data_IF_208245604472
#
_entry.id   IF_208245604472
#
_cell.length_a   1.000
_cell.length_b   1.000
_cell.length_c   1.000
_cell.angle_alpha   90.00
_cell.angle_beta   90.00
_cell.angle_gamma   90.00
#
_symmetry.space_group_name_H-M   'P 1'
#
loop_
_entity.id
_entity.type
_entity.pdbx_description
1 polymer ?
#
# COMPACT_ATOMS: atom_id res chain seq x y z
N UNK A 1 -42.71 -19.73 -45.66
CA UNK A 1 -41.50 -20.74 -45.20
C UNK A 1 -40.31 -19.36 -45.27
N UNK A 2 -40.02 -18.05 -45.77
CA UNK A 2 -39.03 -17.24 -45.67
C UNK A 2 -38.94 -16.66 -44.34
N UNK A 3 -40.56 -16.44 -43.41
CA UNK A 3 -40.62 -15.95 -42.43
C UNK A 3 -39.86 -16.72 -41.09
N UNK A 4 -39.84 -18.34 -41.34
CA UNK A 4 -39.12 -18.76 -40.24
C UNK A 4 -37.64 -19.12 -40.17
N UNK A 5 -37.03 -18.46 -41.59
CA UNK A 5 -35.80 -18.42 -41.93
C UNK A 5 -34.79 -17.55 -41.15
N UNK A 6 -35.68 -16.13 -41.71
CA UNK A 6 -35.43 -14.96 -41.24
C UNK A 6 -35.40 -15.51 -39.35
N UNK A 7 -36.69 -15.39 -38.52
CA UNK A 7 -36.43 -15.71 -37.46
C UNK A 7 -35.36 -16.48 -36.80
N UNK A 8 -35.01 -17.23 -37.11
CA UNK A 8 -34.08 -18.57 -36.68
C UNK A 8 -32.66 -17.45 -36.77
N UNK A 9 -32.73 -16.96 -38.03
CA UNK A 9 -30.90 -16.11 -38.26
C UNK A 9 -30.99 -15.04 -36.90
N UNK A 10 -32.06 -13.94 -36.93
CA UNK A 10 -31.91 -13.54 -36.00
C UNK A 10 -31.73 -14.17 -34.49
N UNK A 11 -32.37 -15.14 -34.16
CA UNK A 11 -32.39 -15.82 -32.62
C UNK A 11 -30.98 -16.22 -32.44
N UNK A 12 -30.54 -16.67 -33.77
CA UNK A 12 -28.88 -17.10 -33.64
C UNK A 12 -28.15 -16.19 -33.31
N UNK A 13 -28.60 -14.80 -34.01
CA UNK A 13 -27.95 -13.72 -34.02
C UNK A 13 -27.62 -13.11 -32.72
N UNK A 14 -28.81 -12.97 -31.88
CA UNK A 14 -28.74 -12.75 -30.72
C UNK A 14 -27.56 -13.49 -29.88
N UNK A 15 -28.17 -15.25 -30.25
CA UNK A 15 -27.68 -16.01 -28.88
C UNK A 15 -26.03 -15.42 -29.24
N UNK A 16 -25.71 -15.15 -30.52
CA UNK A 16 -23.76 -15.46 -30.81
C UNK A 16 -23.68 -13.95 -30.26
N UNK A 17 -24.50 -13.05 -30.36
CA UNK A 17 -24.32 -11.63 -29.56
C UNK A 17 -23.86 -11.71 -27.65
N UNK A 18 -25.11 -12.29 -27.16
CA UNK A 18 -25.14 -13.19 -25.91
C UNK A 18 -24.03 -14.12 -25.03
N UNK A 19 -23.51 -14.45 -26.28
CA UNK A 19 -22.40 -15.59 -26.21
C UNK A 19 -20.61 -15.01 -26.36
N UNK A 20 -20.68 -13.60 -26.72
CA UNK A 20 -19.51 -12.95 -27.13
C UNK A 20 -19.84 -11.64 -25.98
N UNK A 21 -20.77 -11.65 -25.16
CA UNK A 21 -21.21 -10.31 -24.06
C UNK A 21 -21.01 -11.61 -22.70
N UNK A 22 -21.10 -12.72 -22.70
CA UNK A 22 -21.10 -13.82 -22.01
C UNK A 22 -18.76 -14.20 -21.35
N UNK A 23 -18.83 -13.65 -22.62
CA UNK A 23 -17.20 -14.54 -23.04
C UNK A 23 -16.33 -13.52 -21.98
N UNK A 24 -16.68 -12.07 -22.20
CA UNK A 24 -15.78 -10.69 -21.87
C UNK A 24 -16.11 -10.47 -20.46
N UNK A 25 -16.98 -11.14 -19.44
CA UNK A 25 -16.38 -10.69 -18.62
C UNK A 25 -15.34 -11.70 -17.79
N UNK A 26 -14.34 -10.49 -17.62
CA UNK A 26 -13.65 -10.78 -16.77
C UNK A 26 -13.60 -11.12 -15.33
N UNK A 27 -13.23 -11.78 -14.51
CA UNK A 27 -13.70 -11.89 -13.17
C UNK A 27 -13.19 -10.11 -12.91
N UNK A 28 -13.78 -9.77 -11.96
CA UNK A 28 -13.70 -8.56 -10.98
C UNK A 28 -12.39 -8.47 -10.26
N UNK A 29 -11.45 -7.70 -10.40
CA UNK A 29 -9.82 -7.74 -9.66
C UNK A 29 -10.34 -7.09 -8.35
N UNK A 30 -9.69 -8.46 -7.62
CA UNK A 30 -9.37 -8.53 -6.31
C UNK A 30 -9.09 -7.62 -5.40
N UNK A 31 -9.19 -6.87 -4.29
CA UNK A 31 -7.89 -5.67 -3.48
C UNK A 31 -6.80 -6.60 -3.17
N UNK A 32 -5.93 -6.29 -3.00
CA UNK A 32 -4.38 -6.86 -2.30
C UNK A 32 -3.88 -6.72 -3.67
N UNK A 33 -2.78 -7.70 -3.86
CA UNK A 33 -1.68 -7.81 -4.82
C UNK A 33 -2.38 -7.82 -5.70
N UNK A 34 -3.40 -8.29 -6.21
CA UNK A 34 -4.03 -8.49 -7.92
C UNK A 34 -4.01 -7.10 -8.28
N UNK A 35 -4.38 -6.47 -7.58
CA UNK A 35 -4.46 -5.03 -8.25
C UNK A 35 -3.19 -4.33 -9.03
N UNK A 36 -2.06 -4.81 -8.55
CA UNK A 36 -0.74 -4.29 -9.14
C UNK A 36 -0.35 -5.00 -9.77
N UNK A 37 -0.66 -6.15 -10.47
CA UNK A 37 -0.27 -7.33 -11.45
C UNK A 37 -1.15 -7.02 -12.87
N UNK A 38 -1.86 -6.07 -12.85
CA UNK A 38 -2.63 -6.01 -14.17
C UNK A 38 -1.72 -6.03 -15.23
N UNK A 39 -1.94 -5.55 -16.46
CA UNK A 39 -1.45 -5.55 -17.83
C UNK A 39 -1.40 -4.47 -17.89
N UNK A 40 -0.47 -3.55 -18.37
CA UNK A 40 -0.27 -2.37 -18.38
C UNK A 40 -1.87 -1.24 -19.06
N UNK A 41 -2.16 -1.96 -19.70
CA UNK A 41 -3.50 -1.35 -20.67
C UNK A 41 -4.32 -0.97 -20.03
N UNK A 42 -4.90 -1.83 -18.65
CA UNK A 42 -5.43 -2.11 -17.62
C UNK A 42 -5.46 -0.25 -17.09
N UNK A 43 -4.19 -0.13 -16.64
CA UNK A 43 -4.49 1.15 -16.00
C UNK A 43 -4.82 2.62 -16.14
N UNK A 44 -4.63 2.19 -17.59
CA UNK A 44 -5.83 3.17 -18.27
C UNK A 44 -6.84 3.36 -18.38
N UNK A 45 -7.76 2.07 -18.12
CA UNK A 45 -9.13 1.58 -18.52
C UNK A 45 -10.09 2.08 -17.50
N UNK A 46 -11.59 2.23 -17.84
CA UNK A 46 -12.65 2.85 -16.50
C UNK A 46 -12.57 2.21 -15.55
N UNK A 47 -12.25 0.36 -15.73
CA UNK A 47 -12.35 -0.18 -14.75
C UNK A 47 -11.22 -0.08 -13.63
N UNK A 48 -9.64 0.28 -13.99
CA UNK A 48 -9.11 1.15 -13.19
C UNK A 48 -9.02 2.07 -12.66
N UNK A 49 -9.92 3.26 -13.43
CA UNK A 49 -10.37 4.59 -12.49
C UNK A 49 -11.73 4.40 -11.41
N UNK A 50 -12.56 3.51 -11.89
CA UNK A 50 -13.56 3.27 -10.94
C UNK A 50 -13.03 2.61 -9.41
N UNK A 51 -11.57 1.96 -9.88
CA UNK A 51 -11.09 1.11 -8.61
C UNK A 51 -10.24 2.40 -7.49
N UNK A 52 -9.29 2.94 -8.74
CA UNK A 52 -8.62 4.08 -8.32
C UNK A 52 -9.78 5.22 -7.57
N UNK A 53 -10.75 5.51 -8.05
CA UNK A 53 -12.19 6.10 -7.10
C UNK A 53 -12.68 5.97 -6.17
N UNK A 54 -12.38 4.49 -5.96
CA UNK A 54 -12.72 4.11 -4.70
C UNK A 54 -11.96 4.03 -3.79
N UNK A 55 -10.67 3.80 -4.18
CA UNK A 55 -9.30 4.00 -3.12
C UNK A 55 -9.43 5.15 -2.60
N UNK A 56 -9.38 6.55 -3.30
CA UNK A 56 -9.44 7.50 -3.22
C UNK A 56 -10.32 7.71 -1.82
N UNK A 57 -11.68 7.04 -2.12
CA UNK A 57 -12.58 7.87 -0.89
C UNK A 57 -12.03 7.33 0.49
N UNK A 58 -11.27 6.43 0.78
CA UNK A 58 -10.73 5.94 2.04
C UNK A 58 -9.28 6.13 2.72
N UNK A 59 -8.88 7.09 1.23
CA UNK A 59 -7.60 8.30 2.06
C UNK A 59 -8.18 9.34 2.86
N UNK A 60 -6.98 9.12 4.03
CA UNK A 60 -7.13 9.79 5.36
C UNK A 60 -7.23 11.58 5.54
N UNK A 61 -7.96 12.48 6.19
CA UNK A 61 -6.92 13.80 6.06
C UNK A 61 -5.32 13.56 5.98
N UNK A 62 -4.84 13.13 6.53
CA UNK A 62 -3.46 12.87 6.99
C UNK A 62 -3.01 12.58 5.47
N UNK A 63 -3.65 12.08 4.82
CA UNK A 63 -2.80 11.06 3.83
C UNK A 63 -2.73 9.77 3.46
N UNK A 64 -3.20 8.78 4.22
CA UNK A 64 -2.83 7.76 4.41
C UNK A 64 -4.03 6.67 3.97
N UNK A 65 -4.06 5.05 4.32
CA UNK A 65 -5.67 4.10 4.17
C UNK A 65 -5.15 3.11 5.45
N UNK A 66 -6.34 2.87 5.51
CA UNK A 66 -7.19 1.88 6.45
C UNK A 66 -6.12 0.11 6.63
N UNK A 67 -5.98 -0.17 7.07
CA UNK A 67 -5.96 -2.42 6.96
C UNK A 67 -6.76 -2.89 7.54
N UNK A 68 -6.85 -4.21 6.30
CA UNK A 68 -7.76 -5.00 6.90
C UNK A 68 -9.41 -4.52 5.92
N UNK A 69 -8.68 -3.39 5.09
CA UNK A 69 -10.32 -3.45 4.35
C UNK A 69 -10.27 -3.50 3.06
N UNK A 70 -11.61 -3.76 2.33
CA UNK A 70 -11.40 -3.75 0.91
C UNK A 70 -11.64 -2.56 0.52
N UNK A 71 -11.28 -1.93 0.22
CA UNK A 71 -11.08 -0.78 -0.34
C UNK A 71 -12.20 -0.37 -1.62
N UNK A 72 -11.72 -1.61 -2.29
CA UNK A 72 -13.21 -1.55 -4.15
C UNK A 72 -14.09 -1.88 -3.64
N UNK A 73 -14.53 -2.39 -2.26
CA UNK A 73 -16.13 -2.63 -1.91
C UNK A 73 -16.94 -0.93 -1.47
N UNK A 74 -17.88 -1.02 -2.24
CA UNK A 74 -18.44 0.28 -2.27
C UNK A 74 -18.61 0.43 -0.29
N UNK A 75 -18.66 1.48 -0.02
CA UNK A 75 -18.51 1.81 0.96
C UNK A 75 -19.84 3.45 1.42
N UNK A 76 -20.52 3.02 2.51
CA UNK A 76 -21.31 4.44 2.81
C UNK A 76 -20.43 5.42 3.81
N UNK A 77 -20.92 6.99 3.37
CA UNK A 77 -19.84 7.89 3.90
C UNK A 77 -20.25 7.54 5.72
N UNK A 78 -20.86 6.78 6.46
CA UNK A 78 -21.39 6.54 7.98
C UNK A 78 -19.85 5.46 7.83
N UNK A 79 -20.11 4.46 6.85
CA UNK A 79 -18.51 3.77 7.26
C UNK A 79 -17.09 4.55 6.93
N UNK A 80 -17.07 5.21 5.61
CA UNK A 80 -15.86 6.14 5.83
C UNK A 80 -15.47 6.85 6.77
N UNK A 81 -16.46 7.56 8.02
CA UNK A 81 -16.20 8.36 8.72
C UNK A 81 -15.40 7.83 10.22
N UNK A 82 -16.30 6.43 10.48
CA UNK A 82 -16.07 5.32 11.23
C UNK A 82 -13.86 4.27 11.11
N UNK A 83 -14.03 4.48 9.75
CA UNK A 83 -12.70 4.09 9.27
C UNK A 83 -11.68 5.70 9.55
N UNK A 84 -11.89 6.82 9.85
CA UNK A 84 -10.93 7.74 9.81
C UNK A 84 -11.32 8.22 11.16
N UNK A 85 -12.19 7.81 12.27
CA UNK A 85 -12.13 8.10 13.37
C UNK A 85 -10.85 7.55 14.18
N UNK A 86 -10.50 8.82 15.12
CA UNK A 86 -9.37 7.88 15.94
C UNK A 86 -8.15 7.55 15.26
N UNK A 87 -7.61 8.04 13.72
CA UNK A 87 -6.84 7.34 12.94
C UNK A 87 -6.78 6.19 12.87
N UNK A 88 -7.63 5.24 12.31
CA UNK A 88 -7.84 4.08 12.21
C UNK A 88 -7.40 3.67 10.60
N UNK A 89 -7.67 4.56 9.48
CA UNK A 89 -7.07 4.72 8.52
C UNK A 89 -5.83 5.09 8.70
N UNK A 90 -5.01 5.47 9.57
CA UNK A 90 -3.67 6.46 9.28
C UNK A 90 -2.36 5.09 10.00
N UNK A 91 -2.00 4.10 9.06
CA UNK A 91 -1.33 2.82 9.25
C UNK A 91 -0.49 2.42 8.21
N UNK A 92 0.61 1.45 8.25
CA UNK A 92 1.41 0.80 7.59
C UNK A 92 1.58 -0.34 7.39
N UNK A 93 0.27 -0.55 8.47
CA UNK A 93 0.44 -2.58 8.67
C UNK A 93 -0.58 -3.24 7.50
N UNK A 94 -0.25 -4.50 7.67
CA UNK A 94 -0.71 -5.24 6.43
C UNK A 94 -0.96 -4.73 4.81
N UNK A 95 0.22 -3.88 4.90
CA UNK A 95 0.31 -3.02 3.10
C UNK A 95 -0.75 -2.04 3.08
N UNK A 96 -1.32 -1.37 3.92
CA UNK A 96 -2.02 -0.12 4.34
C UNK A 96 -0.85 0.90 3.86
N UNK A 97 -1.64 1.97 3.44
CA UNK A 97 -0.86 3.22 2.71
C UNK A 97 -0.41 3.22 1.19
N UNK A 98 0.65 1.81 1.74
CA UNK A 98 1.87 1.64 0.59
C UNK A 98 1.02 1.18 -0.74
N UNK A 99 0.31 -0.39 -0.15
CA UNK A 99 -0.73 -0.77 -1.42
C UNK A 99 -1.81 0.64 -2.43
N UNK A 100 -2.48 1.10 -1.62
CA UNK A 100 -3.23 2.00 -2.41
C UNK A 100 -2.65 3.17 -2.90
N UNK A 101 -0.83 3.62 -2.32
CA UNK A 101 -0.28 4.58 -3.34
C UNK A 101 0.64 3.88 -4.32
N UNK A 102 0.92 2.70 -4.37
CA UNK A 102 1.32 1.89 -5.58
C UNK A 102 0.10 1.88 -6.26
N UNK A 103 -1.06 1.39 -6.45
CA UNK A 103 -1.96 1.50 -7.68
C UNK A 103 -2.64 3.13 -7.89
N UNK A 104 -3.06 4.23 -7.48
CA UNK A 104 -3.11 5.09 -8.00
C UNK A 104 -1.95 5.63 -8.81
N UNK A 105 -0.70 5.55 -8.22
CA UNK A 105 0.28 5.88 -9.13
C UNK A 105 0.24 5.61 -10.79
N UNK A 106 -0.02 3.92 -10.40
CA UNK A 106 -0.09 3.26 -11.89
C UNK A 106 -1.06 4.10 -12.71
N UNK A 107 -2.55 4.26 -11.92
CA UNK A 107 -3.57 4.79 -12.62
C UNK A 107 -3.09 6.42 -13.32
N UNK A 108 -2.50 7.01 -11.87
CA UNK A 108 -2.32 8.53 -12.32
C UNK A 108 -1.00 8.53 -13.30
N UNK A 109 0.13 7.69 -13.92
CA UNK A 109 0.95 7.94 -14.30
C UNK A 109 0.20 7.27 -16.10
N UNK A 110 -0.48 5.91 -15.89
CA UNK A 110 -1.39 5.87 -17.38
C UNK A 110 -2.63 6.78 -17.82
N UNK A 111 -2.97 7.32 -16.55
CA UNK A 111 -4.24 8.11 -17.37
C UNK A 111 -3.87 10.32 -17.56
N UNK A 112 -2.69 10.21 -16.44
CA UNK A 112 -2.09 11.80 -16.34
C UNK A 112 -3.46 12.68 -15.13
N UNK A 113 -4.17 12.01 -14.80
CA UNK A 113 -5.30 12.41 -13.48
C UNK A 113 -5.27 12.88 -12.66
N UNK A 114 -5.32 14.29 -12.20
CA UNK A 114 -4.30 15.33 -11.13
C UNK A 114 -4.81 14.72 -9.76
N UNK A 115 -6.23 14.41 -9.71
CA UNK A 115 -6.87 13.90 -8.54
C UNK A 115 -5.91 12.70 -8.32
N UNK A 116 -5.38 11.80 -9.00
CA UNK A 116 -4.59 10.36 -8.44
C UNK A 116 -2.95 10.87 -8.22
N UNK A 117 -2.73 11.95 -9.20
CA UNK A 117 -1.41 12.39 -9.21
C UNK A 117 -1.39 13.51 -7.38
N UNK A 118 -2.12 14.38 -6.92
CA UNK A 118 -2.53 14.75 -5.50
C UNK A 118 -2.43 13.27 -4.30
N UNK A 119 -3.57 12.85 -4.77
CA UNK A 119 -3.78 11.59 -3.86
C UNK A 119 -2.19 10.68 -3.35
N UNK A 120 -1.51 10.44 -4.15
CA UNK A 120 0.11 9.94 -4.18
C UNK A 120 0.88 10.71 -3.35
N UNK A 121 1.08 11.99 -3.69
CA UNK A 121 1.71 12.56 -3.29
C UNK A 121 1.40 13.27 -1.48
N UNK A 122 -0.08 13.32 -1.53
CA UNK A 122 -0.47 12.76 0.03
C UNK A 122 -0.04 12.03 1.09
N UNK A 123 0.21 10.52 0.00
CA UNK A 123 0.62 9.44 0.94
C UNK A 123 2.04 9.44 1.16
N UNK A 124 2.97 9.77 0.18
CA UNK A 124 4.54 10.05 0.17
C UNK A 124 4.93 10.93 1.29
N UNK A 125 3.87 11.99 1.46
CA UNK A 125 4.22 13.21 2.80
C UNK A 125 3.78 12.67 3.95
N UNK A 126 2.49 11.78 3.85
CA UNK A 126 2.62 11.03 5.12
C UNK A 126 3.51 10.18 5.49
N UNK A 127 4.36 9.23 4.63
CA UNK A 127 5.12 8.94 5.26
C UNK A 127 6.47 9.16 5.29
N UNK A 128 6.65 10.38 4.85
CA UNK A 128 7.81 11.25 5.06
C UNK A 128 7.90 12.16 6.45
N UNK A 129 6.70 12.20 6.92
CA UNK A 129 6.70 12.78 8.12
C UNK A 129 6.30 11.90 9.17
N UNK A 130 5.48 10.93 8.93
CA UNK A 130 5.43 9.43 9.84
C UNK A 130 6.77 8.87 10.35
N UNK A 131 7.95 9.22 9.49
CA UNK A 131 9.49 8.66 10.18
C UNK A 131 9.86 9.62 11.03
N UNK A 132 10.51 8.55 12.17
CA UNK A 132 11.08 9.34 13.17
C UNK A 132 12.24 9.61 12.77
N UNK A 133 13.14 10.25 13.43
CA UNK A 133 14.02 10.83 13.07
C UNK A 133 15.43 10.30 13.01
N UNK A 134 15.45 9.05 13.94
CA UNK A 134 16.04 8.00 14.28
C UNK A 134 16.12 7.24 12.60
N UNK A 135 15.31 7.15 11.49
CA UNK A 135 14.82 6.42 10.51
C UNK A 135 14.08 5.53 10.36
N UNK A 136 13.50 4.71 11.90
CA UNK A 136 12.28 3.83 12.23
C UNK A 136 11.18 4.56 11.93
N UNK A 137 9.73 3.49 11.71
CA UNK A 137 8.83 3.73 11.07
C UNK A 137 7.61 3.45 12.23
N UNK A 138 7.00 4.15 12.88
CA UNK A 138 5.68 3.29 13.66
C UNK A 138 4.69 2.81 12.87
N UNK A 139 3.51 1.89 13.71
CA UNK A 139 2.68 1.49 13.09
C UNK A 139 1.53 2.17 12.48
N UNK A 140 1.47 2.97 13.36
CA UNK A 140 -0.02 3.98 13.20
C UNK A 140 1.28 5.41 13.61
N UNK A 141 0.38 6.45 12.41
CA UNK A 141 0.48 7.52 12.27
C UNK A 141 0.10 8.98 12.06
N UNK A 142 -0.67 9.92 12.98
CA UNK A 142 -0.09 10.89 14.41
C UNK A 142 0.04 8.99 15.49
N UNK A 143 0.99 9.52 16.44
CA UNK A 143 1.31 8.33 17.16
C UNK A 143 -0.09 8.04 18.04
N UNK A 144 -0.25 6.80 18.37
CA UNK A 144 -1.39 6.40 19.07
C UNK A 144 -0.53 6.37 20.99
N UNK A 145 -0.99 7.03 21.96
CA UNK A 145 -0.77 7.10 23.05
C UNK A 145 -0.43 6.05 23.89
N UNK A 146 -0.64 4.72 23.84
CA UNK A 146 -0.56 3.95 24.14
C UNK A 146 -0.35 2.38 23.44
N UNK A 147 0.47 1.43 23.77
CA UNK A 147 0.42 0.01 23.22
C UNK A 147 2.12 -0.23 22.37
N UNK A 148 2.18 -0.81 21.84
CA UNK A 148 3.35 -1.48 20.85
C UNK A 148 3.08 -0.62 19.20
N UNK A 149 2.34 0.20 19.10
CA UNK A 149 1.84 0.77 17.87
C UNK A 149 3.36 2.54 17.48
N UNK A 150 3.73 2.93 18.81
CA UNK A 150 4.66 3.41 18.22
C UNK A 150 6.22 3.09 18.41
N UNK A 151 5.72 1.26 18.49
CA UNK A 151 7.41 1.11 17.86
C UNK A 151 7.68 0.96 16.62
N UNK A 152 9.32 0.95 16.48
CA UNK A 152 9.46 0.71 15.01
C UNK A 152 9.34 -0.50 14.25
N UNK A 153 8.73 -0.56 13.77
CA UNK A 153 7.63 -1.60 13.10
C UNK A 153 8.08 -2.27 11.63
N UNK A 154 8.40 -3.60 11.90
CA UNK A 154 8.91 -4.72 10.85
C UNK A 154 7.81 -5.35 10.74
N UNK A 155 6.86 -6.19 11.62
CA UNK A 155 5.78 -6.50 11.73
C UNK A 155 4.75 -6.24 10.45
N UNK A 156 4.59 -7.69 9.49
CA UNK A 156 4.16 -7.42 8.08
C UNK A 156 4.69 -6.52 7.46
N UNK A 157 5.74 -6.80 6.98
CA UNK A 157 6.77 -5.91 6.43
C UNK A 157 6.43 -4.47 6.44
N UNK A 158 6.11 -3.63 7.55
CA UNK A 158 5.66 -2.46 7.24
C UNK A 158 6.58 -1.36 6.98
N UNK A 159 7.35 -1.23 7.91
CA UNK A 159 8.37 -0.79 7.58
C UNK A 159 9.22 -0.77 5.93
N UNK A 160 9.12 -2.05 6.33
CA UNK A 160 10.23 -2.29 4.85
C UNK A 160 9.40 -1.45 3.47
N UNK A 161 7.79 -1.96 3.25
CA UNK A 161 7.16 -1.31 2.41
C UNK A 161 6.85 0.00 2.35
N UNK A 162 6.96 0.95 3.32
CA UNK A 162 7.25 2.56 3.13
C UNK A 162 8.71 2.48 2.76
N UNK A 163 9.71 1.70 3.34
CA UNK A 163 11.10 1.97 2.53
C UNK A 163 11.26 2.21 1.42
N UNK A 164 10.51 0.78 0.80
CA UNK A 164 10.74 0.55 -1.01
C UNK A 164 9.89 1.48 -1.73
N UNK A 165 8.91 1.97 -1.13
CA UNK A 165 8.09 2.78 -2.04
C UNK A 165 8.77 4.02 -1.84
N UNK A 166 9.13 4.74 -0.74
CA UNK A 166 10.08 5.75 -1.18
C UNK A 166 11.43 5.91 -1.83
N UNK A 167 12.15 4.29 -1.47
CA UNK A 167 13.39 3.93 -2.76
C UNK A 167 12.90 4.34 -3.74
N UNK A 168 11.50 3.53 -4.40
CA UNK A 168 11.04 4.06 -6.02
C UNK A 168 11.17 5.91 -6.61
N UNK A 169 10.52 6.26 -5.28
CA UNK A 169 9.93 7.86 -5.23
C UNK A 169 11.38 7.83 -5.55
N UNK A 170 12.25 7.80 -4.47
CA UNK A 170 13.61 8.76 -4.65
C UNK A 170 14.44 8.61 -6.39
N UNK A 171 14.18 7.22 -6.62
CA UNK A 171 14.41 7.30 -7.85
C UNK A 171 13.70 7.20 -9.11
N UNK A 172 12.82 7.86 -8.81
CA UNK A 172 11.76 8.68 -9.93
C UNK A 172 11.45 7.18 -10.86
N UNK A 173 11.37 5.87 -10.18
CA UNK A 173 11.16 4.82 -10.98
C UNK A 173 9.46 4.87 -11.62
N UNK A 174 8.94 4.32 -12.31
CA UNK A 174 7.88 4.21 -12.93
C UNK A 174 7.02 3.46 -11.67
N UNK A 175 6.08 3.92 -11.34
CA UNK A 175 5.48 4.99 -11.81
C UNK A 175 5.08 6.45 -11.19
N UNK A 176 6.38 6.50 -10.84
CA UNK A 176 6.31 7.50 -9.83
C UNK A 176 7.35 8.93 -10.43
N UNK A 177 7.34 8.71 -11.92
CA UNK A 177 8.30 10.07 -12.27
C UNK A 177 7.83 11.48 -12.36
N UNK A 178 6.43 11.15 -12.26
CA UNK A 178 6.12 12.60 -11.86
C UNK A 178 6.51 13.65 -10.28
N UNK A 179 6.51 12.30 -9.65
CA UNK A 179 7.00 13.32 -8.13
C UNK A 179 7.82 14.42 -8.38
N UNK A 180 8.16 15.75 -7.84
CA UNK A 180 8.65 16.59 -7.65
C UNK A 180 10.05 16.33 -7.19
N UNK A 181 11.17 16.80 -7.07
CA UNK A 181 12.70 16.73 -6.99
C UNK A 181 12.51 17.00 -5.34
N UNK A 182 12.27 18.05 -4.96
CA UNK A 182 12.21 18.08 -3.42
C UNK A 182 10.93 16.67 -2.80
N UNK A 183 10.61 16.27 -2.79
CA UNK A 183 10.16 15.12 -2.60
C UNK A 183 11.14 13.71 -2.39
N UNK A 184 11.40 13.76 -3.81
CA UNK A 184 12.64 12.91 -3.95
C UNK A 184 13.48 12.84 -3.39
N UNK A 185 14.43 14.23 -2.83
CA UNK A 185 15.02 13.99 -1.69
C UNK A 185 15.05 13.80 -1.21
N UNK A 186 14.05 14.27 -0.21
CA UNK A 186 13.37 14.05 1.47
C UNK A 186 13.50 12.04 1.29
N UNK A 187 13.11 11.93 -0.02
CA UNK A 187 13.03 10.27 -0.05
C UNK A 187 14.22 9.66 0.24
N UNK A 188 14.74 10.15 -0.69
CA UNK A 188 16.38 9.07 -1.01
C UNK A 188 16.86 9.25 0.88
N UNK A 189 16.78 10.76 1.71
CA UNK A 189 17.00 11.20 2.92
C UNK A 189 16.31 9.89 3.71
N UNK A 190 15.16 9.68 4.07
CA UNK A 190 14.37 8.53 4.64
C UNK A 190 14.72 7.50 4.15
N UNK A 191 15.31 6.96 3.13
CA UNK A 191 15.50 5.85 3.08
C UNK A 191 17.08 5.51 3.42
N UNK A 192 17.76 6.59 3.61
CA UNK A 192 19.60 6.68 3.94
C UNK A 192 18.99 6.28 5.73
N UNK A 193 18.44 6.97 6.12
CA UNK A 193 18.33 7.08 7.77
C UNK A 193 17.33 5.87 7.75
N UNK A 194 16.62 5.14 7.50
CA UNK A 194 16.09 3.42 7.27
C UNK A 194 17.11 2.57 6.92
N UNK A 195 17.54 2.45 6.71
CA UNK A 195 18.69 1.67 6.50
C UNK A 195 19.58 1.94 7.64
N UNK A 196 20.27 3.13 7.96
CA UNK A 196 20.57 3.34 9.20
C UNK A 196 20.07 2.59 10.32
N UNK A 197 18.86 2.77 10.63
CA UNK A 197 17.80 2.33 11.54
C UNK A 197 18.20 0.89 11.68
N UNK A 198 17.81 0.27 10.34
CA UNK A 198 17.86 -1.23 10.10
C UNK A 198 19.24 -2.19 10.93
N UNK A 199 20.37 -1.03 10.19
CA UNK A 199 22.08 -1.40 10.67
C UNK A 199 21.74 -1.81 12.33
N UNK A 200 21.19 -0.55 12.67
CA UNK A 200 21.57 -0.33 14.47
C UNK A 200 20.14 -1.00 15.44
N UNK A 201 19.39 -1.47 14.64
CA UNK A 201 18.27 -2.38 15.15
C UNK A 201 18.50 -4.23 14.76
N UNK A 202 19.69 -4.08 14.17
CA UNK A 202 20.11 -5.85 14.09
C UNK A 202 20.39 -6.72 14.63
N UNK A 203 20.23 -7.49 15.98
CA UNK A 203 20.11 -7.90 16.89
C UNK A 203 21.30 -8.61 17.00
N UNK A 204 22.14 -8.51 18.24
CA UNK A 204 23.50 -9.36 18.68
C UNK A 204 23.46 -10.36 19.60
N UNK A 205 23.68 -12.32 19.30
CA UNK A 205 23.79 -12.64 20.42
C UNK A 205 24.94 -12.79 20.38
N UNK A 206 25.98 -13.01 21.82
CA UNK A 206 27.05 -13.33 21.96
C UNK A 206 27.93 -12.72 21.24
N UNK A 207 27.77 -11.91 20.81
CA UNK A 207 29.20 -10.66 20.30
C UNK A 207 29.08 -10.68 18.65
N UNK A 208 27.42 -11.54 17.97
CA UNK A 208 27.39 -11.86 16.83
C UNK A 208 25.81 -11.00 16.19
N UNK A 209 26.09 -10.75 15.28
CA UNK A 209 25.07 -10.09 14.37
C UNK A 209 24.18 -11.36 13.72
N UNK A 210 22.80 -10.91 14.29
CA UNK A 210 21.82 -12.16 13.91
C UNK A 210 20.90 -11.55 12.77
N UNK A 211 19.31 -11.35 13.18
CA UNK A 211 18.37 -11.12 12.82
C UNK A 211 17.84 -9.90 13.43
N UNK A 212 16.69 -9.42 12.78
CA UNK A 212 15.36 -8.24 13.77
C UNK A 212 14.20 -9.66 14.31
N UNK A 213 13.77 -8.46 15.32
CA UNK A 213 12.63 -8.81 16.10
C UNK A 213 11.41 -8.09 15.23
N UNK A 214 10.40 -8.71 15.07
CA UNK A 214 9.31 -8.14 14.50
C UNK A 214 9.05 -6.17 14.72
N UNK A 215 9.26 -5.79 15.98
CA UNK A 215 9.30 -4.81 16.28
C UNK A 215 10.42 -4.31 17.38
N UNK A 216 11.17 -3.31 17.44
CA UNK A 216 12.13 -2.24 18.00
C UNK A 216 11.28 -1.07 19.30
N UNK A 217 11.82 -1.15 20.54
CA UNK A 217 11.24 0.38 20.56
C UNK A 217 11.93 1.56 20.09
N UNK A 218 11.14 2.54 19.62
CA UNK A 218 11.70 3.52 19.08
C UNK A 218 12.75 4.57 19.40
N UNK A 219 13.11 4.54 20.82
CA UNK A 219 14.23 5.27 21.93
C UNK A 219 15.29 4.27 21.73
N UNK A 220 15.14 3.19 22.49
CA UNK A 220 16.61 2.10 23.14
C UNK A 220 16.85 1.72 21.76
N UNK A 221 16.17 0.95 20.47
CA UNK A 221 16.06 0.37 19.65
C UNK A 221 16.25 -1.04 19.47
N UNK A 222 16.13 -1.76 21.26
CA UNK A 222 16.26 -2.93 21.18
C UNK A 222 14.56 -3.66 21.00
N UNK A 223 14.72 -5.06 20.80
CA UNK A 223 13.44 -5.84 20.64
C UNK A 223 12.35 -5.88 21.89
N UNK A 224 11.34 -5.16 21.21
CA UNK A 224 10.24 -4.68 22.13
C UNK A 224 9.28 -6.14 21.88
N UNK A 225 8.01 -5.79 23.07
CA UNK A 225 6.85 -6.73 23.20
C UNK A 225 6.05 -5.72 21.57
N UNK A 226 5.08 -6.72 21.31
CA UNK A 226 3.82 -6.06 20.43
C UNK A 226 2.51 -7.04 21.12
N UNK A 227 1.61 -7.62 20.93
CA UNK A 227 0.48 -8.18 21.55
C UNK A 227 1.29 -9.06 22.76
N UNK A 228 0.32 -9.57 23.53
CA UNK A 228 0.58 -10.66 24.92
C UNK A 228 1.50 -11.58 24.12
N UNK A 229 1.27 -12.13 23.30
CA UNK A 229 1.67 -13.62 22.69
C UNK A 229 2.83 -13.28 21.73
N UNK A 230 3.51 -12.10 21.67
CA UNK A 230 4.78 -11.76 20.61
C UNK A 230 5.50 -10.71 21.70
N UNK A 231 6.85 -11.87 22.17
CA UNK A 231 7.53 -11.12 22.67
C UNK A 231 8.47 -10.78 22.19
N UNK A 232 9.79 -9.82 22.85
CA UNK A 232 11.12 -9.65 22.20
C UNK A 232 11.71 -11.16 21.66
N UNK A 233 12.21 -11.37 20.41
CA UNK A 233 12.15 -12.59 19.78
C UNK A 233 13.01 -12.26 18.09
N UNK A 234 13.31 -12.70 17.85
CA UNK A 234 14.18 -12.90 16.30
C UNK A 234 12.89 -13.53 15.81
N UNK A 235 12.74 -12.76 14.87
CA UNK A 235 11.50 -12.74 14.04
C UNK A 235 12.71 -13.64 12.63
N UNK A 236 11.89 -14.93 12.34
CA UNK A 236 12.49 -15.60 10.96
C UNK A 236 11.61 -14.96 9.79
N UNK A 237 10.20 -14.77 9.79
CA UNK A 237 9.67 -14.12 8.82
C UNK A 237 9.97 -12.77 8.29
N UNK A 238 9.67 -11.81 9.38
CA UNK A 238 10.06 -10.50 9.07
C UNK A 238 11.68 -10.16 8.45
N UNK A 239 12.36 -11.09 9.29
CA UNK A 239 14.26 -10.55 8.50
C UNK A 239 14.06 -11.19 7.19
N UNK A 240 13.08 -11.92 6.40
CA UNK A 240 13.42 -11.83 4.84
C UNK A 240 13.14 -10.87 4.43
N UNK A 241 12.38 -10.14 4.47
CA UNK A 241 12.19 -9.11 3.58
C UNK A 241 12.96 -7.57 4.34
N UNK A 242 13.72 -8.05 5.37
CA UNK A 242 14.58 -6.83 5.54
C UNK A 242 15.80 -7.33 5.19
N UNK A 243 16.59 -8.50 5.26
CA UNK A 243 17.84 -8.87 4.43
C UNK A 243 17.75 -8.72 2.49
N UNK A 244 16.15 -8.64 2.01
CA UNK A 244 16.00 -8.12 0.67
C UNK A 244 16.28 -6.90 0.19
N UNK A 245 15.62 -6.43 1.47
CA UNK A 245 15.36 -5.28 1.24
C UNK A 245 17.35 -3.66 0.87
N UNK A 246 17.98 -4.36 1.75
CA UNK A 246 19.49 -4.29 2.19
C UNK A 246 20.01 -5.05 0.88
#
# INVERSE_FOLDING_TARGET
MRTNLERIQRHQLICLLLLIIAQNAAAAVRWGNDVLRQKPEWYASEEARAAADQVLRYQSEEGAWPKNTDVLAPATDAALAEIEKGGKANTIDNGATTLPIRLLAQVANATGEQKYLEAVLRGVDYLLVAQYPNGGFPQFFPLRPRGYYSHITYNDGAMIGALQLLRDVAGARLPFGFVDNGRRERAADAVARGIDCILKTQVKQDGRLTVWCAQHDEKTLEPAWARSYEPPSLSGSESVGIVRFL
#
